data_IF_826486286396
#
_entry.id   IF_826486286396
#
_cell.length_a   1.000
_cell.length_b   1.000
_cell.length_c   1.000
_cell.angle_alpha   90.00
_cell.angle_beta   90.00
_cell.angle_gamma   90.00
#
_symmetry.space_group_name_H-M   'P 1'
#
loop_
_entity.id
_entity.type
_entity.pdbx_description
1 polymer ?
#
# COMPACT_ATOMS: atom_id res chain seq x y z
N UNK A 1 -22.45 11.18 -12.78
CA UNK A 1 -22.16 10.93 -12.03
C UNK A 1 -20.91 9.58 -12.88
N UNK A 2 -19.49 9.91 -12.70
CA UNK A 2 -18.65 9.16 -12.75
C UNK A 2 -18.49 7.93 -11.27
N UNK A 3 -18.67 6.77 -11.49
CA UNK A 3 -18.27 5.79 -10.22
C UNK A 3 -17.12 6.44 -10.05
N UNK A 4 -16.82 6.87 -8.88
CA UNK A 4 -15.94 6.74 -7.77
C UNK A 4 -14.65 5.22 -8.11
N UNK A 5 -14.16 4.92 -8.69
CA UNK A 5 -13.95 3.55 -8.83
C UNK A 5 -13.11 3.34 -7.18
N UNK A 6 -14.02 2.53 -6.54
CA UNK A 6 -13.60 1.59 -5.45
C UNK A 6 -12.29 1.37 -5.48
N UNK A 7 -10.89 1.81 -4.81
CA UNK A 7 -9.91 0.98 -5.63
C UNK A 7 -9.16 0.68 -4.17
N UNK A 8 -9.94 0.92 -2.93
CA UNK A 8 -9.60 -0.44 -1.86
C UNK A 8 -10.88 -1.57 -1.65
N UNK A 9 -10.89 -2.72 -0.93
CA UNK A 9 -11.53 -3.97 -1.11
C UNK A 9 -11.67 -4.56 -2.26
N UNK A 10 -10.33 -4.76 -3.18
CA UNK A 10 -10.20 -5.29 -4.23
C UNK A 10 -9.74 -6.75 -4.05
N UNK A 11 -10.23 -7.78 -3.17
CA UNK A 11 -9.67 -8.92 -3.09
C UNK A 11 -9.35 -9.71 -3.57
N UNK A 12 -10.16 -9.56 -5.15
CA UNK A 12 -10.08 -10.67 -6.48
C UNK A 12 -8.67 -10.09 -6.88
N UNK A 13 -8.25 -9.07 -6.76
CA UNK A 13 -7.05 -8.23 -7.05
C UNK A 13 -5.88 -9.06 -6.38
N UNK A 14 -5.85 -8.94 -5.06
CA UNK A 14 -4.82 -9.42 -3.91
C UNK A 14 -4.75 -10.47 -3.82
N UNK A 15 -5.83 -11.79 -4.27
CA UNK A 15 -5.36 -13.12 -4.47
C UNK A 15 -4.78 -13.67 -5.53
N UNK A 16 -5.35 -12.94 -6.53
CA UNK A 16 -4.62 -12.90 -8.12
C UNK A 16 -3.49 -12.70 -8.78
N UNK A 17 -3.30 -11.46 -7.97
CA UNK A 17 -1.54 -11.18 -8.22
C UNK A 17 -1.07 -11.71 -7.09
N UNK A 18 -1.31 -12.08 -5.53
CA UNK A 18 -0.42 -12.93 -4.73
C UNK A 18 0.05 -14.37 -5.60
N UNK A 19 -1.20 -14.81 -5.67
CA UNK A 19 -1.17 -16.25 -6.57
C UNK A 19 -0.22 -16.44 -7.65
N UNK A 20 -0.56 -15.57 -8.73
CA UNK A 20 0.55 -15.10 -10.18
C UNK A 20 1.86 -15.18 -9.17
N UNK A 21 2.16 -13.70 -8.74
CA UNK A 21 3.60 -13.80 -8.28
C UNK A 21 4.54 -14.86 -7.52
N UNK A 22 3.45 -15.51 -6.23
CA UNK A 22 3.83 -17.00 -5.41
C UNK A 22 4.05 -17.91 -6.74
N UNK A 23 3.27 -18.56 -7.38
CA UNK A 23 3.41 -19.51 -8.44
C UNK A 23 4.39 -19.27 -9.21
N UNK A 24 5.23 -17.89 -9.91
CA UNK A 24 5.92 -17.42 -10.70
C UNK A 24 7.45 -17.84 -9.58
N UNK A 25 7.40 -17.12 -8.42
CA UNK A 25 8.84 -17.33 -7.92
C UNK A 25 8.66 -18.79 -7.15
N UNK A 26 7.96 -19.47 -7.38
CA UNK A 26 8.16 -21.23 -6.71
C UNK A 26 8.66 -21.63 -7.94
N UNK A 27 8.21 -21.46 -9.23
CA UNK A 27 8.34 -21.59 -10.24
C UNK A 27 10.14 -21.96 -10.76
N UNK A 28 11.17 -20.79 -10.02
CA UNK A 28 12.69 -21.23 -10.29
C UNK A 28 13.10 -21.06 -9.06
N UNK A 29 12.34 -20.98 -7.57
CA UNK A 29 13.63 -20.87 -6.15
C UNK A 29 13.26 -22.44 -5.82
N UNK A 30 11.83 -23.27 -6.51
CA UNK A 30 11.99 -25.09 -5.88
C UNK A 30 12.50 -24.89 -4.54
N UNK A 31 12.15 -24.85 -3.85
CA UNK A 31 12.18 -24.66 -2.00
C UNK A 31 12.64 -26.83 -1.87
N UNK A 32 13.97 -26.79 -1.77
CA UNK A 32 14.37 -28.18 -1.06
C UNK A 32 14.28 -28.52 0.45
N UNK A 33 15.10 -27.32 1.00
CA UNK A 33 15.35 -27.90 2.58
C UNK A 33 14.01 -26.63 3.33
N UNK A 34 13.93 -27.32 4.66
CA UNK A 34 13.27 -26.80 5.58
C UNK A 34 13.74 -24.96 5.52
N UNK A 35 14.57 -24.36 5.71
CA UNK A 35 15.20 -23.58 5.45
C UNK A 35 14.88 -22.36 4.09
N UNK A 36 14.85 -23.80 3.06
CA UNK A 36 14.20 -22.48 1.68
C UNK A 36 12.14 -22.57 1.65
N UNK A 37 12.16 -23.71 2.91
CA UNK A 37 10.13 -23.47 2.62
C UNK A 37 10.10 -22.15 3.88
N UNK A 38 11.00 -21.78 4.71
CA UNK A 38 10.58 -21.13 5.69
C UNK A 38 10.94 -19.13 5.01
N UNK A 39 12.06 -19.19 4.10
CA UNK A 39 12.21 -18.07 3.37
C UNK A 39 11.20 -18.04 2.46
N UNK A 40 10.99 -18.66 1.47
CA UNK A 40 9.48 -18.34 0.76
C UNK A 40 8.37 -18.68 0.84
N UNK A 41 8.22 -19.05 2.26
CA UNK A 41 6.73 -18.36 3.07
C UNK A 41 6.71 -17.23 3.44
N UNK A 42 8.06 -16.46 4.01
CA UNK A 42 8.05 -15.09 4.41
C UNK A 42 8.06 -14.25 3.20
N UNK A 43 8.48 -14.60 1.92
CA UNK A 43 8.89 -14.27 0.70
C UNK A 43 6.84 -13.98 0.55
N UNK A 44 6.33 -14.91 0.34
CA UNK A 44 4.77 -15.31 -0.14
C UNK A 44 4.12 -14.39 0.71
N UNK A 45 4.70 -14.45 2.11
CA UNK A 45 3.47 -13.78 3.26
C UNK A 45 4.01 -11.90 2.76
N UNK A 46 5.38 -11.53 2.68
CA UNK A 46 5.19 -10.20 2.12
C UNK A 46 4.69 -10.07 0.76
N UNK A 47 4.35 -11.09 -0.29
CA UNK A 47 3.58 -10.42 -1.30
C UNK A 47 2.14 -10.36 -1.15
N UNK A 48 1.53 -11.08 -0.30
CA UNK A 48 0.22 -11.33 0.23
C UNK A 48 0.05 -9.96 1.06
N UNK A 49 1.12 -9.55 1.92
CA UNK A 49 0.92 -8.15 2.65
C UNK A 49 1.25 -6.75 1.81
N UNK A 50 1.52 -7.24 0.69
CA UNK A 50 1.88 -6.20 0.00
C UNK A 50 0.97 -5.72 -1.47
N UNK A 51 0.07 -6.86 -1.28
CA UNK A 51 -0.95 -6.80 -2.60
C UNK A 51 -2.30 -6.61 -1.84
N UNK A 52 -2.50 -6.54 -0.89
CA UNK A 52 -3.15 -6.35 0.44
C UNK A 52 -3.17 -4.49 0.32
N UNK A 53 -2.13 -4.24 1.17
CA UNK A 53 -1.69 -2.71 0.93
C UNK A 53 -2.38 -2.29 -0.04
N UNK A 54 -2.09 -2.55 -1.13
CA UNK A 54 -2.64 -1.91 -3.03
C UNK A 54 -4.18 -2.07 -2.91
N UNK A 55 -4.53 -2.93 -2.62
CA UNK A 55 -5.98 -3.14 -2.55
C UNK A 55 -6.87 -3.66 -2.21
N UNK A 56 -6.44 -4.03 -1.08
CA UNK A 56 -6.93 -5.05 0.12
C UNK A 56 -7.35 -3.64 0.65
N UNK A 57 -6.73 -3.49 1.88
CA UNK A 57 -7.33 -2.64 3.11
C UNK A 57 -5.60 -2.33 3.77
N UNK A 58 -5.59 -0.60 2.96
CA UNK A 58 -4.00 -0.04 4.07
C UNK A 58 -4.06 -0.26 5.68
N UNK A 59 -3.05 -1.13 5.55
CA UNK A 59 -2.56 -1.19 7.31
C UNK A 59 -2.39 -0.35 8.29
N UNK A 60 -2.10 1.12 7.52
CA UNK A 60 -2.11 2.00 8.27
C UNK A 60 -3.20 2.47 9.00
N UNK A 61 -4.10 2.48 7.47
CA UNK A 61 -5.51 2.90 7.69
C UNK A 61 -5.94 1.72 8.95
N UNK A 62 -6.05 0.36 8.92
CA UNK A 62 -6.78 -0.22 9.73
C UNK A 62 -6.40 0.21 11.31
N UNK A 63 -5.02 0.40 11.59
CA UNK A 63 -4.68 0.50 13.32
C UNK A 63 -5.12 2.24 13.27
N UNK A 64 -5.50 2.80 12.66
CA UNK A 64 -5.78 4.49 12.42
C UNK A 64 -7.17 4.20 12.35
N UNK A 65 -8.43 3.12 11.83
CA UNK A 65 -9.70 3.17 11.58
C UNK A 65 -10.47 3.63 12.85
N UNK A 66 -10.00 3.53 14.01
CA UNK A 66 -11.07 4.02 15.10
C UNK A 66 -10.78 5.06 15.68
N UNK A 67 -9.88 5.48 15.32
CA UNK A 67 -9.08 7.21 16.13
C UNK A 67 -9.81 7.75 14.97
N UNK A 68 -9.94 7.66 13.28
CA UNK A 68 -10.10 8.25 12.20
C UNK A 68 -11.45 8.33 12.44
N UNK A 69 -11.88 7.65 12.35
CA UNK A 69 -13.68 7.51 12.17
C UNK A 69 -14.39 8.07 13.67
N UNK A 70 -13.86 7.91 14.65
CA UNK A 70 -14.30 8.51 15.93
C UNK A 70 -13.87 10.26 15.99
N UNK A 71 -12.96 10.39 15.71
CA UNK A 71 -12.39 12.16 14.92
C UNK A 71 -12.87 12.98 14.12
N UNK A 72 -13.36 12.14 13.03
CA UNK A 72 -13.49 12.71 11.42
C UNK A 72 -14.83 11.45 10.91
N UNK A 73 -15.91 11.73 11.52
CA UNK A 73 -17.20 10.72 11.24
C UNK A 73 -17.68 10.81 9.87
N UNK A 74 -17.42 12.35 9.09
CA UNK A 74 -18.17 12.36 7.96
C UNK A 74 -17.42 12.26 6.82
N UNK A 75 -15.90 11.48 7.24
CA UNK A 75 -14.90 11.35 6.27
C UNK A 75 -14.64 10.11 5.66
N UNK A 76 -15.12 9.81 4.45
CA UNK A 76 -14.57 8.32 3.88
C UNK A 76 -13.43 7.94 3.96
N UNK A 77 -13.04 7.35 4.57
CA UNK A 77 -11.98 7.01 4.75
C UNK A 77 -11.30 5.72 3.74
N UNK A 78 -12.40 4.97 3.57
CA UNK A 78 -12.03 3.73 2.16
C UNK A 78 -11.90 4.16 0.97
N UNK A 79 -12.55 5.80 0.85
CA UNK A 79 -11.98 6.25 -0.84
C UNK A 79 -10.56 6.45 -0.91
N UNK A 80 -10.51 6.63 -2.41
CA UNK A 80 -9.00 6.59 -2.69
C UNK A 80 -7.91 7.44 -2.59
N UNK A 81 -8.92 8.51 -1.74
CA UNK A 81 -7.71 9.62 -1.51
C UNK A 81 -7.04 9.81 -0.15
N UNK A 82 -7.91 9.11 0.68
CA UNK A 82 -7.27 8.10 2.12
C UNK A 82 -5.92 7.53 1.85
N UNK A 83 -5.13 7.29 -0.05
CA UNK A 83 -3.93 6.73 0.61
C UNK A 83 -3.18 8.24 0.25
N UNK A 84 -3.48 9.23 0.51
CA UNK A 84 -2.90 10.58 0.72
C UNK A 84 -3.18 11.16 2.32
N UNK A 85 -2.69 10.27 3.26
CA UNK A 85 -3.67 10.43 4.28
C UNK A 85 -3.21 11.44 5.32
N UNK A 86 -2.06 12.09 5.11
CA UNK A 86 -0.99 13.31 5.50
C UNK A 86 -1.94 14.35 4.87
N UNK A 87 -1.89 14.65 3.68
CA UNK A 87 -3.05 15.50 3.08
C UNK A 87 -4.40 15.87 3.64
N UNK A 88 -5.11 14.71 3.83
CA UNK A 88 -6.23 14.66 4.36
C UNK A 88 -6.42 15.15 5.74
N UNK A 89 -5.44 14.71 6.92
CA UNK A 89 -5.44 15.19 7.91
C UNK A 89 -4.98 16.56 8.00
N UNK A 90 -4.08 16.85 7.23
CA UNK A 90 -3.92 18.93 7.30
C UNK A 90 -5.34 19.47 6.57
N UNK A 91 -5.99 18.93 5.72
CA UNK A 91 -7.25 19.35 5.37
C UNK A 91 -6.75 20.10 3.74
N UNK A 92 -5.59 19.46 3.38
CA UNK A 92 -5.48 19.93 1.75
C UNK A 92 -6.57 19.74 0.53
N UNK A 93 -6.74 20.68 -0.08
CA UNK A 93 -8.13 20.71 -0.82
C UNK A 93 -7.82 20.46 -2.45
N UNK A 94 -6.42 20.42 -2.72
CA UNK A 94 -5.75 20.65 -4.24
C UNK A 94 -5.58 19.08 -4.56
N UNK A 95 -5.34 18.71 -5.34
CA UNK A 95 -4.52 17.27 -6.10
C UNK A 95 -3.29 17.41 -5.03
N UNK A 96 -3.86 15.82 -4.71
CA UNK A 96 -2.95 15.40 -3.34
C UNK A 96 -1.12 15.29 -3.83
N UNK A 97 -1.28 15.14 -5.04
CA UNK A 97 -0.03 14.79 -5.87
C UNK A 97 0.80 16.64 -5.82
N UNK A 98 0.29 17.82 -5.67
CA UNK A 98 0.71 18.80 -5.25
C UNK A 98 1.12 19.04 -4.16
N UNK A 99 0.17 18.40 -2.93
CA UNK A 99 0.31 18.34 -1.69
C UNK A 99 1.86 18.85 -1.02
N UNK A 100 1.89 19.37 0.33
CA UNK A 100 2.96 19.61 0.70
C UNK A 100 3.52 18.50 1.37
N UNK A 101 3.26 17.16 1.74
CA UNK A 101 3.93 16.07 2.06
C UNK A 101 4.23 15.35 0.83
N UNK A 102 3.52 15.60 -0.20
CA UNK A 102 3.76 14.56 -1.56
C UNK A 102 4.78 15.24 -2.22
N UNK A 103 5.28 16.49 -2.27
CA UNK A 103 6.51 17.42 -2.60
C UNK A 103 7.76 17.15 -1.72
N UNK A 104 7.36 17.06 -0.34
CA UNK A 104 8.46 16.63 0.57
C UNK A 104 8.66 14.95 0.46
N UNK A 105 8.14 14.30 0.42
CA UNK A 105 8.74 12.73 -0.20
C UNK A 105 9.07 12.85 -1.04
N UNK A 106 8.81 13.48 -2.71
CA UNK A 106 10.21 13.80 -3.55
C UNK A 106 11.17 14.05 -3.51
N UNK A 107 10.88 15.04 -2.77
CA UNK A 107 12.53 15.63 -2.35
C UNK A 107 13.43 15.00 -1.64
N UNK A 108 12.77 14.01 -0.48
CA UNK A 108 13.33 12.96 -0.19
C UNK A 108 13.98 12.06 -0.80
N UNK A 109 13.18 11.60 -1.84
CA UNK A 109 12.90 10.15 -2.56
C UNK A 109 14.57 11.23 -3.20
N UNK A 110 13.91 11.67 -4.65
CA UNK A 110 15.35 12.08 -5.10
C UNK A 110 16.83 12.70 -4.58
N UNK A 111 16.68 13.33 -3.15
CA UNK A 111 17.66 13.36 -2.22
C UNK A 111 18.47 11.96 -1.98
N UNK A 112 17.89 11.30 -1.70
CA UNK A 112 18.17 9.98 -1.26
C UNK A 112 18.97 9.19 -2.48
N UNK A 113 18.71 9.58 -3.28
CA UNK A 113 19.16 8.42 -4.71
C UNK A 113 20.88 9.62 -5.12
N UNK A 114 20.31 11.01 -4.66
CA UNK A 114 21.63 11.56 -4.68
C UNK A 114 22.90 11.16 -4.00
N UNK A 115 22.32 11.17 -2.66
CA UNK A 115 23.40 10.90 -1.50
C UNK A 115 23.78 9.41 -1.65
N UNK A 116 23.04 8.38 -2.28
CA UNK A 116 23.88 7.18 -2.69
C UNK A 116 24.78 7.18 -3.87
N UNK A 117 24.47 8.03 -4.90
CA UNK A 117 25.06 8.57 -6.12
C UNK A 117 26.34 8.67 -5.64
N UNK A 118 26.72 9.77 -4.70
CA UNK A 118 27.98 10.49 -4.33
C UNK A 118 29.09 9.82 -3.74
#
# INVERSE_FOLDING_TARGET
MSSEATDYGLWSLVILNSAVFIFFAFSFFKPQTKRDWRSFGAFSAFLVALFTEMYGFPLTLYFLAGWLQTRYPDVDWFSHNSGHLLEMLFGWQGSPHFGPFHLLSTAFIVGGFYLIAA
#
